data_IF_844100756359
#
_entry.id   IF_844100756359
#
_cell.length_a   1.000
_cell.length_b   1.000
_cell.length_c   1.000
_cell.angle_alpha   90.00
_cell.angle_beta   90.00
_cell.angle_gamma   90.00
#
_symmetry.space_group_name_H-M   'P 1'
#
loop_
_entity.id
_entity.type
_entity.pdbx_description
1 polymer ?
#
# COMPACT_ATOMS: atom_id res chain seq x y z
N UNK A 1 15.47 -3.20 6.86
CA UNK A 1 16.18 -4.26 5.57
C UNK A 1 14.73 -4.57 5.14
N UNK A 2 14.81 -4.15 3.99
CA UNK A 2 13.41 -4.27 3.12
C UNK A 2 13.73 -5.37 2.65
N UNK A 3 12.90 -6.15 2.37
CA UNK A 3 13.26 -7.89 1.91
C UNK A 3 13.27 -7.62 0.29
N UNK A 4 13.93 -7.98 -0.64
CA UNK A 4 13.33 -8.49 -1.65
C UNK A 4 12.47 -8.82 -1.90
N UNK A 5 11.34 -8.70 -2.41
CA UNK A 5 10.07 -9.23 -2.80
C UNK A 5 10.40 -9.82 -3.75
N UNK A 6 10.12 -11.30 -3.57
CA UNK A 6 10.08 -12.57 -4.18
C UNK A 6 8.63 -12.33 -5.11
N UNK A 7 7.99 -13.23 -5.93
CA UNK A 7 7.17 -13.38 -6.21
C UNK A 7 6.36 -14.12 -4.92
N UNK A 8 4.79 -13.22 -4.37
CA UNK A 8 4.37 -13.74 -3.65
C UNK A 8 4.21 -13.43 -2.29
N UNK A 9 4.68 -12.05 -2.25
CA UNK A 9 4.76 -11.73 -1.15
C UNK A 9 3.93 -10.18 -1.35
N UNK A 10 2.73 -10.24 -0.14
CA UNK A 10 1.52 -9.16 -0.54
C UNK A 10 1.42 -8.47 0.58
N UNK A 11 1.21 -7.07 0.77
CA UNK A 11 1.21 -6.34 2.34
C UNK A 11 -0.39 -5.88 2.36
N UNK A 12 -0.68 -6.53 3.66
CA UNK A 12 -1.99 -6.22 3.69
C UNK A 12 -2.11 -5.01 4.63
N UNK A 13 -2.59 -4.33 3.60
CA UNK A 13 -2.84 -2.71 4.57
C UNK A 13 -3.72 -2.67 5.43
N UNK A 14 -3.77 -2.54 6.32
CA UNK A 14 -4.34 -2.36 7.98
C UNK A 14 -4.75 -0.89 8.08
N UNK A 15 -4.17 -0.59 9.13
CA UNK A 15 -3.75 1.43 9.67
C UNK A 15 -3.02 2.03 8.78
N UNK A 16 -2.12 1.47 7.99
CA UNK A 16 -1.47 2.01 7.34
C UNK A 16 -0.19 3.36 7.64
N UNK A 17 -0.03 3.09 9.46
CA UNK A 17 1.01 3.93 10.09
C UNK A 17 2.73 3.33 9.40
N UNK A 18 2.66 2.08 9.03
CA UNK A 18 4.04 1.43 9.54
C UNK A 18 4.47 1.75 7.68
N UNK A 19 3.77 1.74 6.57
CA UNK A 19 3.58 1.73 5.19
C UNK A 19 3.57 3.08 4.74
N UNK A 20 4.98 3.47 4.29
CA UNK A 20 4.76 4.50 3.44
C UNK A 20 3.92 4.47 1.75
N UNK A 21 4.01 5.80 1.60
CA UNK A 21 3.32 5.90 0.18
C UNK A 21 4.13 5.45 -1.28
N UNK A 22 5.69 5.94 -0.75
CA UNK A 22 6.70 5.64 -1.33
C UNK A 22 7.34 4.08 -1.55
N UNK A 23 6.53 3.48 -0.57
CA UNK A 23 7.26 2.02 -0.34
C UNK A 23 6.72 1.17 -2.02
N UNK A 24 7.74 0.08 -1.83
CA UNK A 24 7.91 -1.18 -2.73
C UNK A 24 6.75 -1.85 -2.65
N UNK A 25 5.62 -2.61 -3.69
CA UNK A 25 4.82 -3.21 -3.84
C UNK A 25 3.82 -3.56 -2.45
N UNK A 26 3.61 -2.22 -1.96
CA UNK A 26 2.10 -2.39 -0.64
C UNK A 26 0.85 -2.10 -1.64
N UNK A 27 0.76 -1.64 -2.73
CA UNK A 27 -0.24 -1.61 -3.47
C UNK A 27 -0.25 -3.54 -4.12
N UNK A 28 -1.21 -4.51 -4.15
CA UNK A 28 -1.43 -5.32 -4.86
C UNK A 28 -1.06 -5.52 -6.31
N UNK A 29 -1.87 -4.49 -6.57
CA UNK A 29 -2.34 -4.49 -8.18
C UNK A 29 -1.13 -3.72 -9.52
N UNK A 30 0.00 -2.95 -8.34
CA UNK A 30 1.36 -2.74 -8.50
C UNK A 30 2.45 -3.49 -8.59
N UNK A 31 3.25 -4.30 -9.20
CA UNK A 31 3.93 -5.04 -8.80
C UNK A 31 5.45 -4.43 -9.28
N UNK A 32 6.56 -4.64 -8.53
CA UNK A 32 8.15 -4.04 -8.82
C UNK A 32 8.09 -2.90 -8.77
N UNK A 33 7.26 -1.88 -8.15
CA UNK A 33 7.55 -0.38 -8.22
C UNK A 33 6.27 0.03 -6.96
N UNK A 34 6.57 1.27 -6.29
CA UNK A 34 5.63 2.09 -5.92
C UNK A 34 4.84 2.64 -6.92
N UNK A 35 3.17 3.28 -5.87
CA UNK A 35 2.66 3.61 -7.46
C UNK A 35 2.71 5.38 -7.71
N UNK A 36 2.53 5.62 -8.67
CA UNK A 36 3.16 7.18 -9.31
C UNK A 36 2.52 8.05 -8.49
N UNK A 37 3.10 9.28 -7.94
CA UNK A 37 3.00 9.89 -6.98
C UNK A 37 2.49 11.14 -8.17
N UNK A 38 1.27 11.95 -7.95
CA UNK A 38 1.26 13.39 -8.89
C UNK A 38 1.95 14.64 -8.51
N UNK A 39 2.16 15.13 -7.29
CA UNK A 39 2.31 15.96 -6.34
C UNK A 39 3.91 15.99 -6.44
N UNK A 40 4.73 17.03 -6.65
CA UNK A 40 5.57 17.36 -5.83
C UNK A 40 5.94 17.23 -5.00
N UNK A 41 4.98 16.35 -4.22
CA UNK A 41 6.23 15.92 -2.60
C UNK A 41 6.63 14.89 -2.65
N UNK A 42 7.99 14.99 -1.46
CA UNK A 42 8.26 13.95 -1.10
C UNK A 42 7.52 12.96 -0.45
N UNK A 43 7.18 11.65 -1.05
CA UNK A 43 6.37 10.38 -0.91
C UNK A 43 6.75 9.91 0.46
N UNK A 44 8.44 10.30 0.74
CA UNK A 44 8.93 9.43 2.09
C UNK A 44 8.18 9.66 3.20
N UNK A 45 7.81 11.00 2.77
CA UNK A 45 7.22 11.95 3.88
C UNK A 45 5.49 11.30 4.70
N UNK A 46 4.92 10.39 3.47
CA UNK A 46 3.15 10.64 3.53
C UNK A 46 3.46 8.75 3.93
N UNK A 47 2.18 8.59 5.03
CA UNK A 47 2.21 7.94 4.99
C UNK A 47 0.94 6.90 4.65
N UNK A 48 0.11 5.81 4.31
CA UNK A 48 -0.56 5.40 4.18
C UNK A 48 -2.04 5.70 4.82
N UNK A 49 -1.70 5.73 6.29
CA UNK A 49 -3.22 6.23 7.15
C UNK A 49 -3.04 7.66 6.88
N UNK A 50 -2.08 8.49 6.07
CA UNK A 50 -2.79 9.47 5.75
C UNK A 50 -3.62 10.19 4.95
N UNK A 51 -3.84 8.97 3.36
CA UNK A 51 -5.41 8.93 2.76
C UNK A 51 -6.03 8.45 3.08
N UNK A 52 -6.38 7.67 4.39
CA UNK A 52 -7.51 7.42 4.98
C UNK A 52 -8.51 8.29 5.64
N UNK A 53 -9.59 7.98 5.33
CA UNK A 53 -11.10 8.92 5.87
C UNK A 53 -11.21 9.01 7.23
N UNK A 54 -12.11 9.44 7.78
CA UNK A 54 -12.67 9.48 9.29
C UNK A 54 -12.24 8.02 9.97
N UNK A 55 -11.50 7.83 10.60
CA UNK A 55 -12.18 6.34 11.54
C UNK A 55 -11.19 5.32 10.62
N UNK A 56 -10.25 5.77 9.69
CA UNK A 56 -9.91 4.77 8.65
C UNK A 56 -9.95 3.29 8.37
N UNK A 57 -11.17 3.52 7.74
CA UNK A 57 -11.94 2.20 7.49
C UNK A 57 -12.00 1.82 6.32
N UNK A 58 -11.96 3.13 5.56
CA UNK A 58 -12.26 3.76 4.03
C UNK A 58 -11.34 4.48 3.52
N UNK A 59 -10.75 4.71 2.19
CA UNK A 59 -10.22 6.08 1.42
C UNK A 59 -10.88 7.18 1.61
N UNK A 60 -10.14 7.75 1.93
CA UNK A 60 -10.41 9.53 1.32
C UNK A 60 -10.12 9.76 -0.34
N UNK A 61 -11.39 9.19 -0.99
CA UNK A 61 -11.13 9.25 -2.36
C UNK A 61 -10.75 10.31 -3.17
N UNK A 62 -11.06 11.58 -2.52
CA UNK A 62 -10.61 12.71 -3.38
C UNK A 62 -8.79 12.94 -3.11
N UNK A 63 -8.50 12.37 -1.90
CA UNK A 63 -6.81 12.92 -1.51
C UNK A 63 -6.23 11.57 -2.49
N UNK A 64 -6.72 10.34 -2.71
CA UNK A 64 -5.96 8.92 -2.75
C UNK A 64 -5.91 9.83 -4.67
N UNK A 65 -7.35 10.06 -5.36
CA UNK A 65 -6.89 10.82 -6.22
C UNK A 65 -6.03 12.52 -6.64
N UNK A 66 -6.73 12.66 -6.29
CA UNK A 66 -5.53 13.88 -6.23
C UNK A 66 -3.77 13.47 -5.71
N UNK A 67 -3.48 12.68 -5.22
CA UNK A 67 -2.14 12.23 -4.58
C UNK A 67 -0.90 11.40 -5.85
N UNK A 68 -2.22 10.41 -6.39
CA UNK A 68 -1.61 9.50 -7.68
C UNK A 68 -1.97 9.38 -9.02
N UNK A 69 -1.32 8.82 -9.92
CA UNK A 69 -1.74 9.36 -11.73
C UNK A 69 -2.46 7.98 -11.61
N UNK A 70 -3.84 8.25 -12.53
CA UNK A 70 -5.19 7.92 -12.50
C UNK A 70 -4.71 6.34 -12.37
N UNK A 71 -4.33 5.44 -13.36
CA UNK A 71 -4.33 4.83 -13.71
C UNK A 71 -3.71 3.50 -11.34
N UNK A 72 -2.83 4.40 -11.10
CA UNK A 72 -2.18 3.68 -9.86
C UNK A 72 -3.24 4.12 -8.71
N UNK A 73 -4.05 5.24 -8.99
CA UNK A 73 -5.27 5.64 -8.01
C UNK A 73 -6.03 4.44 -8.04
N UNK A 74 -6.60 3.92 -9.25
CA UNK A 74 -7.62 2.59 -8.94
C UNK A 74 -7.16 1.67 -8.62
N UNK A 75 -5.87 1.35 -8.65
CA UNK A 75 -5.53 0.24 -7.60
C UNK A 75 -5.38 0.39 -6.14
N UNK A 76 -4.99 1.46 -6.04
CA UNK A 76 -4.93 1.73 -4.87
C UNK A 76 -6.62 1.62 -4.26
N UNK A 77 -7.14 2.11 -4.58
CA UNK A 77 -8.53 2.36 -4.16
C UNK A 77 -9.44 0.84 -3.93
N UNK A 78 -8.26 -0.17 -4.77
CA UNK A 78 -9.04 -1.63 -4.82
C UNK A 78 -8.82 -2.64 -3.87
N UNK A 79 -7.63 -1.65 -2.54
CA UNK A 79 -7.66 -1.94 -1.54
C UNK A 79 -8.79 -2.09 -0.64
N UNK A 80 -9.18 -2.84 0.29
CA UNK A 80 -10.34 -2.85 1.34
C UNK A 80 -9.95 -3.42 2.60
N UNK A 81 -9.10 -3.71 2.69
CA UNK A 81 -7.97 -4.65 4.19
C UNK A 81 -8.11 -3.92 5.05
N UNK A 82 -9.04 -2.83 5.00
CA UNK A 82 -8.63 -1.70 6.46
C UNK A 82 -9.09 -2.01 7.92
N UNK A 83 -8.34 -1.99 8.56
CA UNK A 83 -8.49 -2.25 10.22
C UNK A 83 -7.61 -1.77 11.09
N UNK A 84 -7.91 -0.16 11.83
CA UNK A 84 -7.54 0.96 12.16
C UNK A 84 -7.10 0.34 13.50
N UNK A 85 -7.53 -1.19 14.02
CA UNK A 85 -7.04 -1.46 15.42
C UNK A 85 -5.82 -2.34 15.15
N UNK A 86 -5.40 -3.09 14.07
CA UNK A 86 -3.95 -3.91 14.09
C UNK A 86 -3.49 -3.17 12.77
N UNK A 87 -1.88 -3.24 13.46
CA UNK A 87 -0.52 -2.98 12.08
C UNK A 87 -0.96 -3.97 10.62
N UNK A 88 -0.08 -3.07 9.95
CA UNK A 88 -0.14 -3.59 8.44
C UNK A 88 0.85 -5.37 8.65
N UNK A 89 0.14 -5.54 7.52
CA UNK A 89 0.73 -7.38 7.84
C UNK A 89 1.03 -7.86 6.74
N UNK A 90 2.76 -8.58 6.23
CA UNK A 90 2.72 -9.17 5.07
C UNK A 90 2.62 -10.65 5.27
N UNK A 91 1.73 -10.55 3.81
CA UNK A 91 1.28 -11.77 3.79
C UNK A 91 2.12 -12.64 2.71
N UNK A 92 2.92 -13.57 3.29
CA UNK A 92 3.24 -14.68 1.97
C UNK A 92 1.83 -15.44 0.97
N UNK A 93 1.81 -15.50 0.21
CA UNK A 93 1.32 -16.31 -1.02
C UNK A 93 2.46 -17.28 -0.92
N UNK A 94 2.45 -18.43 -0.59
CA UNK A 94 3.86 -19.62 -0.66
C UNK A 94 2.77 -20.38 -1.83
N UNK A 95 3.35 -20.21 -3.20
CA UNK A 95 3.39 -21.03 -4.28
C UNK A 95 3.73 -22.45 -4.40
N UNK A 96 3.58 -23.64 -4.78
CA UNK A 96 3.58 -25.29 -4.37
C UNK A 96 5.51 -25.04 -3.74
N UNK A 97 6.43 -24.53 -4.05
CA UNK A 97 7.79 -24.22 -4.37
C UNK A 97 7.91 -24.05 -3.26
N UNK A 98 8.19 -23.68 -1.96
CA UNK A 98 9.17 -23.53 -0.95
C UNK A 98 9.59 -22.22 -0.32
N UNK A 99 9.22 -21.72 0.97
CA UNK A 99 9.81 -21.15 1.75
C UNK A 99 9.89 -19.43 1.57
N UNK A 100 9.24 -18.73 2.44
CA UNK A 100 9.48 -17.49 3.15
C UNK A 100 10.31 -17.67 3.79
N UNK A 101 11.72 -16.52 4.04
CA UNK A 101 12.79 -16.11 4.53
C UNK A 101 12.86 -15.46 5.30
#
# INVERSE_FOLDING_TARGET
MIPILRDGVELVVRDGEGTRIADLNWVPGIKGRSPAIRIQVDGAAFRVKDLLGIGGYHWDVNLVKAMFQERDAEEVLKITTFNPKLPDKWKCTLDAKAKCI
#
